data_IF_552450401664
#
_entry.id   IF_552450401664
#
_cell.length_a   1.000
_cell.length_b   1.000
_cell.length_c   1.000
_cell.angle_alpha   90.00
_cell.angle_beta   90.00
_cell.angle_gamma   90.00
#
_symmetry.space_group_name_H-M   'P 1'
#
loop_
_entity.id
_entity.type
_entity.pdbx_description
1 polymer ?
#
# COMPACT_ATOMS: atom_id res chain seq x y z
N UNK A 1 -4.76 -0.81 4.97
CA UNK A 1 -5.56 -1.64 3.51
C UNK A 1 -6.60 -2.14 3.14
N UNK A 2 -6.27 -3.84 4.08
CA UNK A 2 -7.18 -4.68 3.51
C UNK A 2 -8.34 -4.43 4.90
N UNK A 3 -7.76 -4.24 6.26
CA UNK A 3 -9.24 -3.73 7.03
C UNK A 3 -9.96 -2.57 6.58
N UNK A 4 -9.59 -1.61 5.37
CA UNK A 4 -10.38 -0.95 5.21
C UNK A 4 -11.42 -0.83 4.26
N UNK A 5 -11.45 -1.73 3.47
CA UNK A 5 -12.13 -2.20 2.25
C UNK A 5 -13.14 -3.11 2.47
N UNK A 6 -14.43 -2.70 2.70
CA UNK A 6 -15.81 -3.44 2.76
C UNK A 6 -15.47 -4.92 2.03
N UNK A 7 -16.00 -6.34 2.65
CA UNK A 7 -15.89 -7.35 2.26
C UNK A 7 -14.73 -7.73 1.32
N UNK A 8 -13.20 -7.15 1.65
CA UNK A 8 -12.24 -7.72 1.44
C UNK A 8 -11.74 -9.28 0.99
N UNK A 9 -11.92 -9.98 1.79
CA UNK A 9 -12.29 -11.33 1.44
C UNK A 9 -12.47 -11.86 0.81
N UNK A 10 -13.88 -11.91 0.48
CA UNK A 10 -14.99 -12.33 -0.38
C UNK A 10 -13.95 -11.69 -2.40
N UNK A 11 -13.89 -10.78 -2.20
CA UNK A 11 -13.61 -9.79 -2.76
C UNK A 11 -11.80 -10.41 -4.08
N UNK A 12 -10.80 -10.88 -2.94
CA UNK A 12 -9.55 -10.97 -3.48
C UNK A 12 -9.69 -12.56 -3.28
N UNK A 13 -10.78 -13.40 -2.89
CA UNK A 13 -10.85 -15.00 -3.14
C UNK A 13 -10.16 -15.52 -4.24
N UNK A 14 -10.64 -15.30 -5.27
CA UNK A 14 -10.11 -15.70 -6.59
C UNK A 14 -8.54 -15.28 -6.75
N UNK A 15 -8.00 -14.09 -6.66
CA UNK A 15 -6.94 -13.93 -6.83
C UNK A 15 -5.72 -14.87 -5.73
N UNK A 16 -6.34 -15.06 -4.44
CA UNK A 16 -5.83 -15.96 -3.46
C UNK A 16 -6.14 -17.07 -3.83
N UNK A 17 -6.94 -17.61 -4.41
CA UNK A 17 -7.03 -19.48 -5.27
C UNK A 17 -5.93 -19.74 -5.90
N UNK A 18 -5.71 -18.99 -6.79
CA UNK A 18 -4.73 -18.64 -7.98
C UNK A 18 -3.44 -18.75 -7.39
N UNK A 19 -2.94 -17.49 -6.30
CA UNK A 19 -2.06 -17.66 -5.85
C UNK A 19 -1.39 -18.86 -5.10
N UNK A 20 -2.49 -19.64 -4.23
CA UNK A 20 -1.94 -21.16 -4.28
C UNK A 20 -2.07 -22.21 -4.97
N UNK A 21 -2.71 -22.04 -5.90
CA UNK A 21 -2.14 -23.18 -7.13
C UNK A 21 -1.15 -22.89 -7.35
N UNK A 22 -0.49 -21.42 -7.65
CA UNK A 22 0.83 -21.26 -8.07
C UNK A 22 2.04 -21.15 -7.37
N UNK A 23 1.63 -21.22 -5.78
CA UNK A 23 2.88 -21.91 -4.41
C UNK A 23 2.89 -23.05 -4.71
N UNK A 24 1.96 -23.80 -5.02
CA UNK A 24 1.92 -25.53 -4.90
C UNK A 24 2.26 -26.08 -5.95
N UNK A 25 2.50 -25.59 -7.59
CA UNK A 25 2.76 -25.76 -8.51
C UNK A 25 5.08 -25.43 -8.18
N UNK A 26 4.73 -24.31 -8.20
CA UNK A 26 6.30 -23.71 -7.55
C UNK A 26 7.02 -24.71 -6.48
N UNK A 27 6.21 -25.26 -5.57
CA UNK A 27 6.98 -25.76 -4.36
C UNK A 27 7.05 -24.98 -3.36
N UNK A 28 6.63 -23.58 -3.38
CA UNK A 28 7.63 -21.95 -2.77
C UNK A 28 6.34 -21.25 -2.28
N UNK A 29 6.72 -20.65 -1.54
CA UNK A 29 5.72 -19.84 -1.09
C UNK A 29 6.60 -18.48 -0.73
N UNK A 30 8.08 -18.25 -1.24
CA UNK A 30 9.05 -17.24 -1.44
C UNK A 30 8.63 -16.74 -2.51
N UNK A 31 8.76 -14.92 -1.99
CA UNK A 31 8.00 -14.10 -3.20
C UNK A 31 9.24 -13.95 -4.07
N UNK A 32 10.26 -13.80 -3.46
CA UNK A 32 11.64 -13.88 -5.02
C UNK A 32 11.61 -14.85 -6.09
N UNK A 33 11.12 -16.41 -5.23
CA UNK A 33 10.94 -17.44 -6.61
C UNK A 33 9.80 -17.17 -7.32
N UNK A 34 8.69 -16.79 -6.58
CA UNK A 34 6.98 -16.73 -7.53
C UNK A 34 7.54 -15.18 -8.43
N UNK A 35 8.06 -14.52 -8.05
CA UNK A 35 8.02 -13.59 -8.62
C UNK A 35 8.34 -13.43 -10.66
N UNK A 36 9.26 -14.36 -10.96
CA UNK A 36 9.58 -14.96 -12.16
C UNK A 36 8.43 -16.10 -12.66
N UNK A 37 7.78 -15.90 -11.99
CA UNK A 37 6.69 -17.44 -12.66
C UNK A 37 5.54 -16.41 -13.25
N UNK A 38 5.52 -17.30 -15.00
CA UNK A 38 4.23 -16.42 -15.36
C UNK A 38 2.78 -16.98 -15.22
N UNK A 39 1.91 -15.91 -14.65
CA UNK A 39 0.71 -16.34 -14.05
C UNK A 39 -0.32 -17.07 -15.50
N UNK A 40 -0.04 -16.65 -16.45
CA UNK A 40 -0.53 -17.41 -17.96
C UNK A 40 -0.37 -19.07 -17.85
N UNK A 41 0.64 -19.34 -16.99
CA UNK A 41 0.83 -20.99 -17.47
C UNK A 41 0.19 -21.76 -15.96
N UNK A 42 -0.78 -21.05 -15.09
CA UNK A 42 -1.17 -21.31 -13.90
C UNK A 42 -2.99 -20.91 -13.97
N UNK A 43 -3.42 -20.68 -14.91
CA UNK A 43 -4.88 -20.46 -15.33
C UNK A 43 -5.12 -18.88 -14.78
N UNK A 44 -4.48 -18.26 -15.27
CA UNK A 44 -4.80 -16.91 -15.16
C UNK A 44 -6.10 -16.72 -16.15
N UNK A 45 -7.11 -16.06 -15.91
CA UNK A 45 -8.46 -15.70 -16.49
C UNK A 45 -8.94 -14.47 -16.62
N UNK A 46 -10.17 -14.21 -17.54
CA UNK A 46 -11.02 -12.96 -17.34
C UNK A 46 -10.89 -12.69 -15.85
N UNK A 47 -12.00 -13.45 -15.31
CA UNK A 47 -12.15 -13.25 -13.81
C UNK A 47 -11.36 -13.06 -12.71
N UNK A 48 -10.13 -13.46 -12.91
CA UNK A 48 -8.80 -12.97 -12.59
C UNK A 48 -8.64 -11.44 -12.81
N UNK A 49 -8.62 -10.87 -14.03
CA UNK A 49 -8.33 -9.70 -14.47
C UNK A 49 -9.40 -8.59 -13.48
N UNK A 50 -10.76 -9.36 -14.20
CA UNK A 50 -11.81 -8.48 -13.60
C UNK A 50 -12.04 -8.10 -11.58
N UNK A 51 -11.90 -9.53 -11.12
CA UNK A 51 -11.44 -9.72 -9.68
C UNK A 51 -10.49 -7.94 -9.25
N UNK A 52 -9.34 -8.15 -10.12
CA UNK A 52 -8.04 -7.13 -10.02
C UNK A 52 -8.51 -5.89 -9.87
N UNK A 53 -9.34 -5.90 -11.40
CA UNK A 53 -10.28 -4.53 -11.34
C UNK A 53 -10.76 -3.96 -10.48
N UNK A 54 -11.83 -5.03 -9.72
CA UNK A 54 -12.74 -4.59 -8.90
C UNK A 54 -11.75 -4.02 -7.43
N UNK A 55 -10.88 -4.98 -6.83
CA UNK A 55 -9.91 -4.55 -5.62
C UNK A 55 -9.62 -2.77 -6.07
N UNK A 56 -9.16 -2.34 -7.70
CA UNK A 56 -8.48 -1.23 -7.50
C UNK A 56 -10.08 -0.31 -7.67
N UNK A 57 -10.91 -0.37 -8.15
CA UNK A 57 -12.45 0.57 -7.87
C UNK A 57 -12.45 0.65 -6.19
N UNK A 58 -12.57 -0.31 -5.46
CA UNK A 58 -13.09 -0.22 -4.23
C UNK A 58 -11.92 0.64 -3.22
N UNK A 59 -10.11 0.09 -3.63
CA UNK A 59 -9.83 1.28 -3.66
C UNK A 59 -9.65 2.74 -3.57
N UNK A 60 -10.35 2.74 -4.80
CA UNK A 60 -10.68 4.48 -5.30
C UNK A 60 -12.06 4.71 -4.71
N UNK A 61 -13.00 4.20 -4.11
CA UNK A 61 -13.99 4.50 -3.73
C UNK A 61 -13.76 4.55 -2.38
N UNK A 62 -12.55 3.96 -1.38
CA UNK A 62 -12.42 4.35 -0.16
C UNK A 62 -12.08 5.96 -0.07
N UNK A 63 -11.17 6.20 -1.26
CA UNK A 63 -10.42 7.85 -0.95
C UNK A 63 -11.30 8.85 -0.95
N UNK A 64 -12.37 8.17 -1.95
CA UNK A 64 -13.31 9.09 -2.23
C UNK A 64 -14.04 9.66 -0.74
N UNK A 65 -14.41 8.77 0.25
CA UNK A 65 -15.31 8.38 0.92
C UNK A 65 -14.46 9.21 2.38
N UNK A 66 -13.18 9.43 2.34
CA UNK A 66 -12.49 9.95 3.54
C UNK A 66 -12.45 11.32 3.45
N UNK A 67 -13.42 12.22 4.42
CA UNK A 67 -13.84 13.52 4.53
C UNK A 67 -12.14 14.25 5.51
N UNK A 68 -11.36 14.86 4.98
CA UNK A 68 -10.79 15.87 5.77
C UNK A 68 -11.05 15.34 7.64
N UNK A 69 -10.31 15.55 8.57
CA UNK A 69 -11.10 15.84 9.83
C UNK A 69 -9.69 16.59 10.08
N UNK A 70 -10.02 17.85 10.78
CA UNK A 70 -9.28 19.00 10.99
C UNK A 70 -8.51 19.12 12.06
N UNK A 71 -9.06 17.66 12.90
CA UNK A 71 -8.23 17.52 14.09
C UNK A 71 -7.29 16.71 14.53
N UNK A 72 -6.79 16.14 12.77
CA UNK A 72 -5.98 15.49 12.56
C UNK A 72 -4.91 15.77 11.40
N UNK A 73 -3.75 15.74 11.65
CA UNK A 73 -2.65 16.30 10.62
C UNK A 73 -2.79 16.01 9.50
N UNK A 74 -2.46 15.48 8.77
CA UNK A 74 -1.58 15.29 6.96
C UNK A 74 -0.70 14.61 7.41
N UNK A 75 -0.31 13.44 6.88
CA UNK A 75 1.39 12.74 6.37
C UNK A 75 1.54 12.41 4.84
N UNK A 76 2.18 13.12 4.29
CA UNK A 76 2.59 12.85 2.70
C UNK A 76 3.63 11.92 2.95
N UNK A 77 3.40 10.35 2.51
CA UNK A 77 4.90 9.38 2.32
C UNK A 77 4.43 10.03 0.82
N UNK A 78 6.18 9.98 0.24
CA UNK A 78 6.78 9.56 -0.73
C UNK A 78 7.52 8.50 -1.25
N UNK A 79 7.74 7.74 -2.50
CA UNK A 79 8.12 6.74 -2.77
C UNK A 79 9.10 7.34 -3.82
N UNK A 80 10.21 6.95 -4.61
CA UNK A 80 10.97 7.31 -5.57
C UNK A 80 11.51 6.18 -5.91
N UNK A 81 11.33 5.76 -7.51
CA UNK A 81 12.29 4.70 -8.09
C UNK A 81 13.07 4.99 -9.23
N UNK A 82 13.86 4.76 -9.76
CA UNK A 82 14.87 5.40 -11.11
C UNK A 82 14.01 5.74 -11.61
N UNK A 83 12.84 5.16 -12.08
CA UNK A 83 12.07 5.32 -13.72
C UNK A 83 10.17 6.04 -12.73
N UNK A 84 9.93 6.40 -11.77
CA UNK A 84 9.23 6.81 -11.47
C UNK A 84 9.20 7.01 -9.44
N UNK A 85 8.06 8.61 -9.90
CA UNK A 85 7.61 8.79 -8.62
C UNK A 85 6.11 8.52 -8.18
N UNK A 86 6.06 8.31 -6.85
CA UNK A 86 4.58 7.69 -6.31
C UNK A 86 4.55 8.83 -4.63
N UNK A 87 3.28 9.35 -4.45
CA UNK A 87 2.86 9.85 -3.29
C UNK A 87 1.50 9.27 -2.73
N UNK A 88 1.58 9.12 -1.69
CA UNK A 88 0.10 9.21 -1.00
C UNK A 88 -0.22 9.77 0.42
N UNK A 89 -0.93 10.51 0.30
CA UNK A 89 -1.42 11.82 1.43
C UNK A 89 -2.40 10.82 2.00
N UNK A 90 -2.23 10.56 3.94
CA UNK A 90 -3.01 10.13 4.71
C UNK A 90 -3.02 11.20 5.69
N UNK A 91 -4.45 10.89 6.23
CA UNK A 91 -4.90 10.90 7.56
C UNK A 91 -4.66 10.04 8.57
N UNK A 92 -3.91 9.29 9.17
CA UNK A 92 -3.91 8.02 9.82
C UNK A 92 -4.13 8.29 11.64
N UNK A 93 -5.00 7.83 12.35
CA UNK A 93 -4.72 7.95 13.29
C UNK A 93 -3.47 7.56 14.25
N UNK A 94 -2.71 7.10 13.56
CA UNK A 94 -1.21 6.55 13.72
C UNK A 94 0.09 6.47 12.68
N UNK A 95 1.06 6.91 12.62
CA UNK A 95 2.46 7.40 11.85
C UNK A 95 2.54 6.26 11.14
N UNK A 96 3.27 5.99 10.25
CA UNK A 96 4.86 5.35 9.57
C UNK A 96 5.47 5.88 8.18
N UNK A 97 6.57 5.71 8.00
CA UNK A 97 7.75 7.00 7.12
C UNK A 97 8.38 6.72 5.75
N UNK A 98 8.59 7.45 5.26
CA UNK A 98 10.03 7.97 4.77
C UNK A 98 10.10 9.45 3.64
N UNK A 99 10.58 10.35 4.13
CA UNK A 99 11.12 11.49 3.23
C UNK A 99 12.57 11.87 3.55
N UNK A 100 13.44 11.60 2.45
CA UNK A 100 14.50 12.36 2.59
C UNK A 100 15.29 13.20 1.36
N UNK A 101 14.21 13.59 0.17
CA UNK A 101 14.60 14.78 -0.79
C UNK A 101 13.63 15.82 -0.50
N UNK A 102 12.81 16.21 0.74
CA UNK A 102 11.71 17.53 -0.27
C UNK A 102 12.34 18.52 0.85
N UNK A 103 13.70 18.28 1.75
CA UNK A 103 13.65 19.21 2.38
C UNK A 103 13.98 21.16 1.73
N UNK A 104 14.06 20.77 0.74
CA UNK A 104 13.99 22.54 0.31
C UNK A 104 12.06 22.59 -0.19
N UNK A 105 11.28 22.12 0.14
CA UNK A 105 10.21 22.42 0.06
C UNK A 105 9.78 22.11 1.17
N UNK A 106 10.03 21.94 2.28
CA UNK A 106 8.99 22.12 3.69
C UNK A 106 9.77 23.28 4.31
N UNK A 107 10.83 23.89 3.54
CA UNK A 107 11.44 25.07 4.62
C UNK A 107 9.60 26.09 4.03
N UNK A 108 8.66 25.91 3.40
CA UNK A 108 7.70 26.61 3.02
C UNK A 108 6.82 26.54 3.98
N UNK A 109 6.50 25.48 4.77
CA UNK A 109 5.93 24.81 6.05
C UNK A 109 6.54 25.20 7.22
N UNK A 110 5.69 25.15 8.19
CA UNK A 110 6.18 24.71 10.20
C UNK A 110 5.73 23.73 10.39
N UNK A 111 6.58 23.01 10.92
CA UNK A 111 7.24 21.53 11.25
C UNK A 111 7.99 21.51 12.81
N UNK A 112 7.50 20.58 12.97
CA UNK A 112 8.67 20.12 14.38
C UNK A 112 9.23 18.71 14.35
N UNK A 113 10.31 17.93 14.08
CA UNK A 113 11.14 16.87 14.39
C UNK A 113 10.74 16.34 15.30
N UNK A 114 10.37 14.54 15.85
CA UNK A 114 10.70 14.25 16.69
C UNK A 114 11.04 12.59 16.33
N UNK A 115 12.14 12.34 17.13
CA UNK A 115 12.81 10.83 17.49
C UNK A 115 11.63 10.05 18.22
N UNK A 116 11.22 8.81 17.40
CA UNK A 116 10.57 8.20 18.39
C UNK A 116 11.24 7.01 18.60
N UNK A 117 12.22 6.18 19.86
CA UNK A 117 12.82 4.69 19.37
C UNK A 117 12.31 3.52 19.27
N UNK A 118 12.97 2.62 18.37
CA UNK A 118 12.65 1.38 17.63
C UNK A 118 12.88 0.26 18.66
N UNK A 119 11.71 0.15 19.84
CA UNK A 119 12.09 -0.71 20.46
C UNK A 119 10.78 -1.81 20.40
N UNK A 120 9.70 -1.35 19.32
CA UNK A 120 8.68 -2.37 18.96
C UNK A 120 8.68 -1.67 17.66
N UNK A 121 8.95 -1.90 16.33
CA UNK A 121 9.21 -2.11 14.65
C UNK A 121 7.60 -1.61 14.60
N UNK A 122 7.85 -0.22 14.10
CA UNK A 122 6.90 0.47 12.71
C UNK A 122 7.95 1.81 13.15
N UNK A 123 8.47 1.83 11.63
CA UNK A 123 8.36 3.29 10.56
C UNK A 123 8.23 4.57 11.58
N UNK A 124 9.28 5.33 11.00
CA UNK A 124 9.28 6.60 11.24
C UNK A 124 8.43 7.75 11.05
N UNK A 125 8.55 8.91 11.04
CA UNK A 125 7.73 9.66 10.57
C UNK A 125 7.46 11.54 10.58
N UNK A 126 8.08 12.47 10.03
CA UNK A 126 8.03 14.04 10.79
C UNK A 126 6.55 14.43 10.84
N UNK A 127 6.16 14.75 11.95
CA UNK A 127 4.94 15.54 12.10
C UNK A 127 4.70 16.86 12.17
N UNK A 128 4.03 17.24 10.61
CA UNK A 128 3.84 19.13 11.34
C UNK A 128 2.63 18.75 11.95
#
# INVERSE_FOLDING_TARGET
MRQSIPQYNPLVAPLQALLEVVCTAAGTRKKTRLASVALADHGWAPAHAECFVECKQALMQLVTLAHPNEDFDFYLCTDASHEFHGAVLTQPRYLADKLARWSVALTCFRYDIRHVPSDKGRHALMLG
#
